data_IF_198256867465
#
_entry.id   IF_198256867465
#
_cell.length_a   1.000
_cell.length_b   1.000
_cell.length_c   1.000
_cell.angle_alpha   90.00
_cell.angle_beta   90.00
_cell.angle_gamma   90.00
#
_symmetry.space_group_name_H-M   'P 1'
#
loop_
_entity.id
_entity.type
_entity.pdbx_description
1 polymer ?
#
# COMPACT_ATOMS: atom_id res chain seq x y z
N UNK A 1 6.15 -20.76 -0.97
CA UNK A 1 5.45 -19.79 0.00
C UNK A 1 6.09 -20.75 1.31
N UNK A 2 6.68 -20.00 2.42
CA UNK A 2 7.05 -20.38 3.11
C UNK A 2 5.64 -20.33 4.17
N UNK A 3 5.90 -20.94 5.54
CA UNK A 3 4.46 -21.11 6.36
C UNK A 3 4.57 -19.39 7.03
N UNK A 4 6.16 -19.10 7.01
CA UNK A 4 6.14 -17.58 8.02
C UNK A 4 5.71 -16.51 7.20
N UNK A 5 5.77 -16.84 6.01
CA UNK A 5 5.38 -15.66 4.81
C UNK A 5 3.78 -15.66 4.90
N UNK A 6 3.29 -16.62 4.67
CA UNK A 6 1.78 -17.31 5.00
C UNK A 6 1.21 -16.16 5.83
N UNK A 7 1.67 -16.54 7.18
CA UNK A 7 1.73 -16.01 8.73
C UNK A 7 1.57 -14.38 8.45
N UNK A 8 2.70 -13.69 7.66
CA UNK A 8 3.07 -12.35 7.98
C UNK A 8 2.26 -11.84 7.10
N UNK A 9 1.43 -12.61 5.68
CA UNK A 9 0.55 -12.05 5.02
C UNK A 9 -0.29 -11.95 5.55
N UNK A 10 -1.13 -12.88 6.22
CA UNK A 10 -2.37 -13.22 6.98
C UNK A 10 -2.23 -12.11 8.20
N UNK A 11 -1.63 -11.75 8.66
CA UNK A 11 -1.35 -10.35 9.30
C UNK A 11 -1.50 -9.03 9.03
N UNK A 12 -0.65 -8.78 7.96
CA UNK A 12 -0.34 -7.98 6.92
C UNK A 12 -2.06 -7.74 6.98
N UNK A 13 -3.05 -8.17 5.71
CA UNK A 13 -4.06 -8.54 5.28
C UNK A 13 -5.23 -8.05 6.87
N UNK A 14 -5.11 -8.61 7.31
CA UNK A 14 -6.45 -8.61 8.34
C UNK A 14 -5.88 -7.08 9.33
N UNK A 15 -4.24 -6.47 9.55
CA UNK A 15 -4.55 -5.26 9.76
C UNK A 15 -4.90 -4.16 9.05
N UNK A 16 -4.66 -4.05 7.22
CA UNK A 16 -5.01 -3.08 6.70
C UNK A 16 -6.89 -3.25 6.79
N UNK A 17 -7.30 -4.76 6.71
CA UNK A 17 -8.61 -4.27 7.22
C UNK A 17 -9.82 -3.84 7.85
N UNK A 18 -8.76 -3.82 9.30
CA UNK A 18 -9.23 -3.03 10.51
C UNK A 18 -8.59 -1.29 10.77
N UNK A 19 -7.57 -1.69 9.92
CA UNK A 19 -6.96 -0.16 10.20
C UNK A 19 -7.79 1.33 9.90
N UNK A 20 -8.60 1.07 9.24
CA UNK A 20 -9.35 2.32 8.67
C UNK A 20 -10.84 2.59 9.62
N UNK A 21 -11.50 0.83 10.07
CA UNK A 21 -12.57 1.10 10.76
C UNK A 21 -12.28 1.14 12.25
N UNK A 22 -10.93 0.99 12.67
CA UNK A 22 -10.92 1.35 14.23
C UNK A 22 -10.24 -0.37 14.78
N UNK A 23 -9.57 -0.26 15.75
CA UNK A 23 -9.49 -1.48 16.34
C UNK A 23 -10.14 -2.46 16.48
N UNK A 24 -9.99 -3.73 16.45
CA UNK A 24 -10.64 -4.82 16.99
C UNK A 24 -9.86 -6.09 16.88
N UNK A 25 -10.80 -7.45 17.76
CA UNK A 25 -9.70 -8.72 17.75
C UNK A 25 -9.00 -9.07 16.37
N UNK A 26 -7.88 -9.26 16.63
CA UNK A 26 -6.62 -9.03 15.40
C UNK A 26 -6.45 -10.63 15.45
N UNK A 27 -6.52 -11.22 16.09
CA UNK A 27 -6.49 -12.79 15.78
C UNK A 27 -7.00 -13.87 15.65
N UNK A 28 -8.64 -13.20 15.62
CA UNK A 28 -9.58 -13.85 15.06
C UNK A 28 -9.42 -13.86 13.54
N UNK A 29 -9.30 -12.69 12.66
CA UNK A 29 -9.26 -12.69 11.34
C UNK A 29 -7.85 -12.92 10.71
N UNK A 30 -6.58 -13.33 11.61
CA UNK A 30 -5.48 -13.96 11.14
C UNK A 30 -5.91 -15.43 11.49
N UNK A 31 -6.23 -16.02 12.24
CA UNK A 31 -6.48 -17.24 12.25
C UNK A 31 -7.75 -17.80 11.43
N UNK A 32 -8.72 -16.84 10.81
CA UNK A 32 -9.67 -16.85 9.73
C UNK A 32 -8.71 -17.27 8.63
N UNK A 33 -8.11 -16.10 8.35
CA UNK A 33 -7.15 -15.99 6.87
C UNK A 33 -6.04 -17.43 6.82
N UNK A 34 -5.45 -17.93 8.21
CA UNK A 34 -5.08 -18.86 7.84
C UNK A 34 -5.65 -20.07 7.34
N UNK A 35 -6.83 -20.34 8.40
CA UNK A 35 -7.69 -21.41 7.49
C UNK A 35 -8.01 -21.60 6.74
N UNK A 36 -8.38 -20.62 5.98
CA UNK A 36 -9.07 -20.29 4.54
C UNK A 36 -7.42 -20.94 3.43
N UNK A 37 -6.30 -20.73 4.26
CA UNK A 37 -5.48 -20.60 2.81
C UNK A 37 -4.96 -22.42 3.95
N UNK A 38 -5.40 -22.65 4.32
CA UNK A 38 -4.88 -24.21 5.26
C UNK A 38 -3.72 -24.48 5.92
N UNK A 39 -3.28 -23.40 6.56
CA UNK A 39 -2.87 -23.19 7.37
C UNK A 39 -2.80 -22.77 8.88
N UNK A 40 -2.05 -24.08 9.65
CA UNK A 40 -2.27 -24.14 11.47
C UNK A 40 -2.37 -22.91 11.58
N UNK A 41 -3.45 -22.46 12.47
CA UNK A 41 -3.79 -21.14 13.37
C UNK A 41 -2.67 -21.21 14.44
N UNK A 42 -2.46 -19.64 14.32
CA UNK A 42 -1.59 -19.28 15.88
C UNK A 42 -1.79 -18.38 16.89
N UNK A 43 -1.64 -18.38 18.04
CA UNK A 43 -1.98 -18.34 19.59
C UNK A 43 -1.46 -17.02 19.57
N UNK A 44 -1.56 -16.04 20.59
CA UNK A 44 -1.97 -14.60 20.91
C UNK A 44 -0.50 -14.46 20.87
N UNK A 45 0.54 -15.10 21.82
CA UNK A 45 1.91 -15.30 21.55
C UNK A 45 2.71 -15.48 20.45
N UNK A 46 2.50 -16.19 19.56
CA UNK A 46 3.06 -16.63 18.00
C UNK A 46 2.44 -14.87 17.67
N UNK A 47 1.36 -14.65 17.47
CA UNK A 47 0.90 -13.18 16.96
C UNK A 47 2.20 -11.87 17.26
N UNK A 48 2.19 -11.83 18.42
CA UNK A 48 3.32 -11.11 19.23
C UNK A 48 4.58 -11.59 19.07
N UNK A 49 4.76 -12.25 19.07
CA UNK A 49 6.47 -12.60 18.36
C UNK A 49 6.88 -12.36 17.20
N UNK A 50 5.69 -13.18 16.17
CA UNK A 50 5.54 -12.30 14.72
C UNK A 50 5.80 -10.21 14.54
N UNK A 51 5.24 -10.11 15.15
CA UNK A 51 4.89 -8.76 15.57
C UNK A 51 5.88 -7.99 15.90
N UNK A 52 6.69 -8.42 16.84
CA UNK A 52 7.99 -8.13 17.49
C UNK A 52 9.52 -8.57 17.41
N UNK A 53 9.49 -9.41 16.40
CA UNK A 53 10.78 -10.00 16.00
C UNK A 53 11.54 -8.82 15.33
N UNK A 54 12.54 -8.98 16.07
CA UNK A 54 13.78 -8.73 15.79
C UNK A 54 14.43 -8.70 14.12
N UNK A 55 14.80 -8.09 13.36
CA UNK A 55 14.47 -8.44 11.99
C UNK A 55 14.69 -7.93 11.03
N UNK A 56 13.76 -7.63 9.51
CA UNK A 56 13.57 -6.29 8.42
C UNK A 56 13.40 -5.34 9.23
N UNK A 57 13.42 -4.45 9.13
CA UNK A 57 12.76 -3.19 9.55
C UNK A 57 11.99 -2.71 8.71
N UNK A 58 11.81 -3.16 7.25
CA UNK A 58 10.52 -3.05 6.28
C UNK A 58 9.55 -4.34 6.22
N UNK A 59 9.91 -4.94 7.22
CA UNK A 59 9.15 -6.82 7.24
C UNK A 59 7.55 -6.12 7.14
N UNK A 60 6.69 -6.48 6.52
CA UNK A 60 5.66 -6.08 5.96
C UNK A 60 4.26 -6.03 6.77
N UNK A 61 4.36 -6.83 7.61
CA UNK A 61 3.53 -6.98 8.90
C UNK A 61 3.49 -6.03 9.90
N UNK A 62 5.00 -6.12 10.47
CA UNK A 62 5.35 -5.08 11.22
C UNK A 62 5.28 -3.33 11.08
N UNK A 63 5.51 -3.43 9.90
CA UNK A 63 5.38 -1.80 8.85
C UNK A 63 4.13 -0.89 9.00
N UNK A 64 2.53 -2.28 8.83
CA UNK A 64 1.58 -2.44 8.56
C UNK A 64 1.11 -2.25 10.08
N UNK A 65 1.29 -3.18 10.97
CA UNK A 65 1.21 -2.80 12.42
C UNK A 65 1.79 -1.37 12.93
N UNK A 66 2.69 -0.79 12.76
CA UNK A 66 3.31 0.14 13.26
C UNK A 66 2.30 1.40 12.77
N UNK A 67 1.97 1.63 11.42
CA UNK A 67 1.28 2.77 10.93
C UNK A 67 -0.22 2.67 11.31
N UNK A 68 -0.77 1.17 11.65
CA UNK A 68 -2.15 1.10 12.45
C UNK A 68 -2.06 1.80 13.52
N UNK A 69 -1.56 1.21 14.58
CA UNK A 69 -0.66 1.40 15.93
C UNK A 69 -0.82 3.66 15.56
N UNK A 70 0.36 4.04 15.01
CA UNK A 70 0.22 5.81 14.64
C UNK A 70 -0.71 6.33 14.15
N UNK A 71 -1.99 5.17 13.49
CA UNK A 71 -3.12 5.90 13.26
C UNK A 71 -3.95 6.02 14.20
N UNK A 72 -4.37 4.73 14.84
CA UNK A 72 -5.27 4.85 15.98
C UNK A 72 -4.56 5.97 17.24
N UNK A 73 -3.58 5.79 17.35
CA UNK A 73 -3.39 6.87 18.71
C UNK A 73 -3.53 8.22 18.38
N UNK A 74 -3.50 8.74 17.04
CA UNK A 74 -3.32 10.51 16.68
C UNK A 74 -4.94 10.25 16.24
N UNK A 75 -5.87 9.15 16.22
CA UNK A 75 -7.36 9.49 15.77
C UNK A 75 -7.86 10.49 17.33
N UNK A 76 -9.00 11.62 16.34
CA UNK A 76 -9.45 12.19 17.49
C UNK A 76 -10.94 12.23 17.68
N UNK A 77 -11.59 11.84 15.94
CA UNK A 77 -13.17 11.49 15.88
C UNK A 77 -12.92 9.90 14.94
N UNK A 78 -13.54 8.91 16.03
CA UNK A 78 -13.69 7.88 15.47
C UNK A 78 -15.21 7.30 16.05
N UNK A 79 -15.89 6.94 15.45
CA UNK A 79 -16.62 5.84 16.15
C UNK A 79 -16.06 5.10 17.56
N UNK A 80 -15.53 4.05 17.62
CA UNK A 80 -14.71 3.52 18.70
C UNK A 80 -14.16 4.11 19.22
N UNK A 81 -13.90 5.19 19.45
CA UNK A 81 -13.85 6.58 20.72
C UNK A 81 -14.96 6.67 21.56
N UNK A 82 -16.31 6.60 21.24
CA UNK A 82 -17.16 7.00 22.21
C UNK A 82 -17.45 6.22 23.18
N UNK A 83 -16.92 4.61 22.85
CA UNK A 83 -16.80 3.30 24.27
C UNK A 83 -15.65 3.70 24.91
N UNK A 84 -14.80 4.38 24.70
CA UNK A 84 -13.72 4.77 25.65
C UNK A 84 -13.35 5.37 26.80
N UNK A 85 -12.53 4.57 27.51
CA UNK A 85 -12.79 5.41 29.12
C UNK A 85 -12.07 7.13 28.64
N UNK A 86 -12.52 7.91 29.58
CA UNK A 86 -12.19 9.60 29.46
C UNK A 86 -10.41 9.48 29.29
N UNK A 87 -9.91 8.75 30.26
CA UNK A 87 -7.94 8.87 29.63
C UNK A 87 -7.92 8.70 28.30
N UNK A 88 -8.49 7.74 28.09
CA UNK A 88 -8.18 6.59 26.60
C UNK A 88 -8.49 7.87 25.63
N UNK A 89 -9.25 8.36 25.44
CA UNK A 89 -9.72 9.23 24.42
C UNK A 89 -8.61 10.55 24.07
N UNK A 90 -7.73 11.08 24.64
CA UNK A 90 -6.76 11.67 24.47
C UNK A 90 -6.03 10.92 23.62
N UNK A 91 -5.53 11.77 22.43
CA UNK A 91 -4.96 11.38 21.53
C UNK A 91 -2.83 11.05 21.96
N UNK A 92 -2.61 10.02 21.49
CA UNK A 92 -0.68 9.44 21.80
C UNK A 92 -0.39 9.56 23.22
N UNK A 93 -1.19 8.85 23.76
CA UNK A 93 -1.25 8.52 25.73
C UNK A 93 -1.24 7.09 25.61
N UNK A 94 -0.35 6.96 26.91
CA UNK A 94 -0.12 5.59 27.41
C UNK A 94 -1.86 4.58 27.36
N UNK A 95 -2.97 5.52 28.11
CA UNK A 95 -3.88 5.19 28.30
C UNK A 95 -4.97 4.69 26.87
N UNK A 96 -4.88 5.25 26.25
CA UNK A 96 -4.71 5.56 24.66
C UNK A 96 -4.49 3.92 23.99
N UNK A 97 -3.05 3.87 24.04
CA UNK A 97 -2.38 3.08 23.66
C UNK A 97 -2.64 1.62 24.08
N UNK A 98 -3.02 1.54 25.87
CA UNK A 98 -3.65 0.31 26.33
C UNK A 98 -5.13 0.19 25.95
N UNK A 99 -5.69 1.22 25.51
CA UNK A 99 -7.14 0.45 24.95
C UNK A 99 -7.33 -0.13 23.85
N UNK A 100 -6.18 0.41 22.89
CA UNK A 100 -6.64 0.15 21.11
C UNK A 100 -5.93 -1.23 21.31
N UNK A 101 -4.81 -1.91 22.02
CA UNK A 101 -4.11 -2.95 22.44
C UNK A 101 -5.05 -3.84 22.77
N UNK A 102 -6.03 -3.48 23.88
CA UNK A 102 -7.08 -4.34 24.36
C UNK A 102 -8.09 -4.56 23.32
N UNK A 103 -8.64 -3.41 22.69
CA UNK A 103 -9.40 -4.42 21.70
C UNK A 103 -8.69 -4.57 20.50
N UNK A 104 -7.66 -5.01 20.57
CA UNK A 104 -6.65 -5.51 19.38
C UNK A 104 -7.02 -7.05 19.94
N UNK A 105 -7.13 -7.49 20.92
CA UNK A 105 -7.45 -8.59 21.96
C UNK A 105 -5.79 -8.89 22.92
N UNK A 106 -5.15 -8.13 22.73
CA UNK A 106 -3.74 -8.56 23.92
C UNK A 106 -4.11 -8.34 25.06
N UNK A 107 -3.06 -8.76 25.42
CA UNK A 107 -2.86 -8.82 27.40
C UNK A 107 -2.11 -7.44 27.92
N UNK A 108 -2.44 -7.55 28.84
CA UNK A 108 -1.10 -6.75 29.68
C UNK A 108 0.21 -6.93 29.64
N UNK A 109 0.59 -8.13 29.32
CA UNK A 109 1.94 -9.12 29.39
C UNK A 109 2.23 -8.13 27.66
N UNK A 110 1.61 -8.74 26.98
CA UNK A 110 1.56 -8.06 25.59
C UNK A 110 1.77 -6.90 25.33
N UNK A 111 0.88 -6.05 25.88
CA UNK A 111 1.06 -4.74 25.99
C UNK A 111 2.66 -4.02 26.13
N UNK A 112 3.83 -4.77 27.12
CA UNK A 112 4.79 -4.18 27.38
C UNK A 112 6.18 -4.45 26.30
N UNK A 113 5.89 -5.91 25.73
CA UNK A 113 6.66 -6.38 24.38
C UNK A 113 6.27 -5.08 23.06
N UNK A 114 5.12 -5.11 22.89
CA UNK A 114 4.46 -4.38 22.14
C UNK A 114 5.06 -3.06 22.19
N UNK A 115 4.75 -2.24 23.62
CA UNK A 115 5.21 -0.74 23.59
C UNK A 115 6.65 -0.69 23.82
N UNK A 116 7.27 -1.60 23.70
CA UNK A 116 8.82 -1.87 24.16
C UNK A 116 9.41 -1.92 22.54
N UNK A 117 8.68 -2.70 21.04
CA UNK A 117 8.76 -2.54 19.79
C UNK A 117 8.64 -1.39 19.26
N UNK A 118 7.27 -0.74 19.74
CA UNK A 118 6.51 0.13 19.20
C UNK A 118 6.61 1.14 20.09
N UNK A 119 7.46 2.24 20.23
CA UNK A 119 7.50 3.13 21.49
C UNK A 119 6.06 4.34 20.31
N UNK A 120 5.33 4.96 21.52
CA UNK A 120 4.47 5.68 21.38
C UNK A 120 5.40 7.45 20.65
N UNK A 121 5.23 7.52 19.78
CA UNK A 121 6.19 8.67 19.30
C UNK A 121 5.52 10.04 19.36
N UNK A 122 5.71 10.84 20.54
CA UNK A 122 4.78 12.29 20.85
C UNK A 122 6.17 12.92 20.28
N UNK A 123 6.96 12.88 19.17
CA UNK A 123 7.48 13.98 18.80
C UNK A 123 6.46 15.22 17.73
N UNK A 124 6.37 15.75 18.42
CA UNK A 124 5.68 17.41 17.22
C UNK A 124 6.72 17.11 16.06
N UNK A 125 5.69 17.21 15.03
CA UNK A 125 6.40 17.13 13.81
C UNK A 125 7.79 18.32 13.47
N UNK A 126 8.75 17.71 13.66
CA UNK A 126 9.94 18.36 13.26
C UNK A 126 9.20 18.61 12.01
N UNK A 127 9.18 19.88 11.63
CA UNK A 127 8.99 20.39 10.33
C UNK A 127 10.61 21.24 10.18
N UNK A 128 11.67 20.55 9.51
CA UNK A 128 12.68 21.80 9.68
C UNK A 128 12.23 22.90 9.01
N UNK A 129 12.87 23.76 9.65
CA UNK A 129 12.81 25.54 9.21
C UNK A 129 13.58 25.24 8.22
N UNK A 130 13.34 26.39 7.33
CA UNK A 130 15.02 26.75 6.82
C UNK A 130 15.67 27.69 7.69
N UNK A 131 17.06 27.98 7.15
CA UNK A 131 17.74 28.83 7.83
C UNK A 131 17.09 30.30 7.82
N UNK A 132 17.66 31.26 8.52
CA UNK A 132 17.48 32.62 8.67
C UNK A 132 17.38 33.53 7.34
N UNK A 133 18.10 32.97 6.29
CA UNK A 133 18.26 33.03 4.91
C UNK A 133 17.37 32.58 4.01
N UNK A 134 16.07 31.68 4.17
CA UNK A 134 15.00 30.58 3.59
C UNK A 134 16.10 30.04 2.90
N UNK A 135 17.26 29.11 3.53
CA UNK A 135 17.55 27.80 2.61
C UNK A 135 17.39 26.42 3.57
N UNK A 136 17.33 26.04 2.91
CA UNK A 136 17.04 24.40 3.79
C UNK A 136 18.52 23.79 3.87
N UNK A 137 18.78 23.27 5.05
CA UNK A 137 20.24 22.81 6.00
C UNK A 137 20.85 22.21 4.54
N UNK A 138 20.28 21.12 4.34
CA UNK A 138 20.43 20.08 3.43
C UNK A 138 20.49 20.37 2.06
N UNK A 139 19.82 21.58 1.66
CA UNK A 139 20.10 21.85 0.40
C UNK A 139 21.05 22.96 -0.18
N UNK A 140 21.94 22.23 -0.56
CA UNK A 140 23.44 23.42 -0.90
C UNK A 140 22.97 24.43 -2.50
N UNK A 141 23.57 25.30 -2.60
CA UNK A 141 23.56 25.89 -4.17
C UNK A 141 24.48 24.84 -5.33
N UNK A 142 25.24 23.87 -4.49
CA UNK A 142 25.38 23.25 -5.44
C UNK A 142 25.24 21.90 -6.04
N UNK A 143 24.10 21.46 -5.11
CA UNK A 143 22.79 20.98 -5.62
C UNK A 143 21.87 21.20 -6.82
N UNK A 144 21.88 22.64 -6.79
CA UNK A 144 20.79 23.36 -8.01
C UNK A 144 21.27 23.26 -9.52
N UNK A 145 22.51 23.25 -9.09
CA UNK A 145 23.43 23.19 -10.71
C UNK A 145 23.25 21.65 -11.15
N UNK A 146 22.91 20.81 -10.40
CA UNK A 146 23.12 19.26 -11.28
C UNK A 146 21.64 18.86 -11.61
N UNK A 147 20.99 19.21 -12.62
CA UNK A 147 19.99 18.22 -13.55
C UNK A 147 20.21 17.08 -13.78
N UNK A 148 20.39 15.97 -12.73
CA UNK A 148 21.10 15.05 -13.31
C UNK A 148 19.82 13.80 -13.28
N UNK A 149 18.62 14.01 -11.89
CA UNK A 149 17.83 12.78 -12.15
C UNK A 149 16.95 12.88 -13.52
N UNK A 150 16.92 14.23 -14.23
CA UNK A 150 15.78 14.43 -15.10
C UNK A 150 15.84 13.76 -16.81
N UNK A 151 17.51 13.78 -16.94
CA UNK A 151 17.99 14.05 -17.98
C UNK A 151 17.86 12.29 -18.77
N UNK A 152 17.68 11.75 -17.80
CA UNK A 152 17.72 9.79 -17.55
C UNK A 152 16.03 9.80 -18.16
N UNK A 153 15.07 10.52 -17.59
CA UNK A 153 14.43 9.65 -17.91
C UNK A 153 13.17 10.73 -19.14
N UNK A 154 14.25 11.75 -20.06
CA UNK A 154 13.84 12.46 -21.19
C UNK A 154 13.61 11.51 -22.37
N UNK A 155 14.47 10.45 -22.65
CA UNK A 155 15.02 9.62 -23.60
C UNK A 155 13.86 8.51 -23.67
N UNK A 156 13.03 8.58 -23.03
CA UNK A 156 11.87 7.72 -22.83
C UNK A 156 10.51 7.89 -23.26
N UNK A 157 10.72 9.07 -23.00
CA UNK A 157 9.24 10.18 -23.37
C UNK A 157 8.99 10.60 -25.09
N UNK A 158 10.13 11.32 -25.29
CA UNK A 158 10.61 11.46 -26.42
C UNK A 158 10.45 10.05 -27.85
N UNK A 159 10.71 9.19 -26.82
CA UNK A 159 10.44 8.07 -27.78
C UNK A 159 9.04 7.16 -27.96
N UNK A 160 8.23 7.05 -26.95
CA UNK A 160 7.14 6.83 -26.65
C UNK A 160 6.37 8.01 -27.52
N UNK A 161 6.42 9.42 -27.59
CA UNK A 161 5.66 10.32 -28.46
C UNK A 161 5.83 9.77 -29.56
N UNK A 162 7.08 9.43 -30.25
CA UNK A 162 7.50 9.43 -31.58
C UNK A 162 6.52 8.21 -32.38
N UNK A 163 6.46 7.00 -31.67
CA UNK A 163 5.43 5.87 -31.84
C UNK A 163 4.31 6.24 -31.67
N UNK A 164 3.58 6.63 -30.84
CA UNK A 164 2.20 6.69 -30.72
C UNK A 164 1.85 8.33 -32.18
N UNK A 165 2.58 8.91 -32.75
CA UNK A 165 2.46 9.55 -33.62
C UNK A 165 2.84 8.99 -34.91
N UNK A 166 3.57 7.94 -35.14
CA UNK A 166 3.95 7.10 -36.08
C UNK A 166 2.56 6.18 -37.06
N UNK A 167 2.30 5.80 -35.63
CA UNK A 167 0.66 4.94 -35.62
C UNK A 167 -0.56 5.67 -35.67
N UNK A 168 -0.40 6.83 -35.32
CA UNK A 168 -1.73 7.34 -35.74
C UNK A 168 -1.86 7.93 -37.14
N UNK A 169 -0.56 8.00 -37.74
CA UNK A 169 -0.43 8.62 -39.35
C UNK A 169 -0.66 7.15 -40.28
N UNK A 170 -0.71 6.17 -39.63
CA UNK A 170 -1.08 4.80 -40.48
C UNK A 170 -2.27 4.63 -40.41
N UNK A 171 -2.96 4.82 -38.75
CA UNK A 171 -4.49 4.54 -39.44
C UNK A 171 -5.26 5.47 -40.03
N UNK A 172 -5.07 6.95 -40.55
CA UNK A 172 -5.81 7.75 -40.47
C UNK A 172 -5.60 8.18 -41.81
N UNK A 173 -4.88 7.12 -42.45
CA UNK A 173 -5.25 7.76 -44.65
C UNK A 173 -6.31 7.76 -44.43
N UNK A 174 -6.63 8.75 -45.30
CA UNK A 174 -8.31 8.87 -46.13
C UNK A 174 -7.89 7.67 -47.45
N UNK A 175 -8.85 6.35 -47.08
CA UNK A 175 -8.78 5.74 -48.72
C UNK A 175 -9.23 6.62 -49.63
N UNK A 176 -8.65 7.31 -50.61
CA UNK A 176 -9.31 7.85 -51.98
C UNK A 176 -10.31 7.25 -52.36
N UNK A 177 -10.93 7.14 -51.91
CA UNK A 177 -12.56 6.20 -52.80
C UNK A 177 -12.66 6.50 -54.25
N UNK A 178 -12.13 6.29 -55.58
CA UNK A 178 -12.48 5.71 -56.62
C UNK A 178 -14.17 5.74 -56.95
N UNK A 179 -14.66 6.38 -57.01
CA UNK A 179 -16.05 6.02 -57.64
C UNK A 179 -16.55 6.45 -58.57
N UNK A 180 -17.02 5.89 -60.17
CA UNK A 180 -17.21 6.41 -60.94
C UNK A 180 -17.58 4.83 -62.20
N UNK A 181 -18.15 3.94 -61.57
CA UNK A 181 -19.12 3.23 -62.89
C UNK A 181 -18.44 2.71 -64.23
N UNK A 182 -19.18 1.38 -64.86
CA UNK A 182 -20.09 0.67 -64.15
C UNK A 182 -20.18 -0.91 -64.20
N UNK A 183 -20.45 -1.90 -63.01
CA UNK A 183 -21.15 -2.76 -63.16
C UNK A 183 -22.24 -3.33 -64.32
N UNK A 184 -22.60 -4.75 -65.25
CA UNK A 184 -22.36 -6.03 -64.25
C UNK A 184 -22.01 -6.95 -65.22
N UNK A 185 -21.36 -8.03 -64.44
CA UNK A 185 -22.43 -9.53 -64.26
C UNK A 185 -21.58 -10.55 -63.82
N UNK A 186 -22.52 -11.03 -62.91
CA UNK A 186 -22.36 -12.12 -61.84
C UNK A 186 -21.93 -13.67 -62.25
N UNK A 187 -20.84 -13.64 -62.00
CA UNK A 187 -20.82 -16.03 -62.11
C UNK A 187 -20.77 -16.06 -60.33
N UNK A 188 -21.72 -17.05 -60.35
CA UNK A 188 -21.70 -17.36 -58.68
C UNK A 188 -20.96 -18.87 -58.94
N UNK A 189 -20.61 -19.69 -58.25
CA UNK A 189 -19.25 -19.86 -57.39
C UNK A 189 -18.86 -21.45 -57.98
N UNK A 190 -17.90 -21.77 -57.38
CA UNK A 190 -17.20 -23.08 -56.84
C UNK A 190 -16.35 -23.27 -56.03
N UNK A 191 -16.79 -23.91 -54.98
CA UNK A 191 -15.75 -24.08 -53.94
C UNK A 191 -15.21 -25.39 -53.90
N UNK A 192 -14.07 -25.62 -54.30
CA UNK A 192 -13.29 -26.93 -54.12
C UNK A 192 -13.11 -27.30 -52.29
N UNK A 193 -13.57 -27.94 -52.13
CA UNK A 193 -13.25 -28.61 -50.72
C UNK A 193 -11.95 -29.43 -50.80
N UNK A 194 -11.22 -29.71 -50.23
CA UNK A 194 -10.19 -30.22 -50.09
C UNK A 194 -10.32 -31.40 -49.01
N UNK A 195 -10.01 -32.66 -49.72
CA UNK A 195 -10.31 -34.09 -48.44
C UNK A 195 -9.58 -33.73 -46.76
N UNK A 196 -10.56 -34.41 -46.47
CA UNK A 196 -10.09 -35.28 -45.11
C UNK A 196 -11.36 -35.44 -44.44
#
# INVERSE_FOLDING_TARGET
MSIIETRKDAITSAIAMIAEKGPKLLLNRVNFSLEEDGVETITPSELTGLLTLEGDPNDPAQVEFRLALSRWDQTTDAQWLSEAPKPATHPKGPERRSYVLGRLGFSEHEFDLINSAYPIINAGTIVANPTDDGRWPWYSSERRTRSHYWDVYQGYSNAADSLLKQSWRWTNQPQKSLAGSPTPHGTKPTRLKALS
#
